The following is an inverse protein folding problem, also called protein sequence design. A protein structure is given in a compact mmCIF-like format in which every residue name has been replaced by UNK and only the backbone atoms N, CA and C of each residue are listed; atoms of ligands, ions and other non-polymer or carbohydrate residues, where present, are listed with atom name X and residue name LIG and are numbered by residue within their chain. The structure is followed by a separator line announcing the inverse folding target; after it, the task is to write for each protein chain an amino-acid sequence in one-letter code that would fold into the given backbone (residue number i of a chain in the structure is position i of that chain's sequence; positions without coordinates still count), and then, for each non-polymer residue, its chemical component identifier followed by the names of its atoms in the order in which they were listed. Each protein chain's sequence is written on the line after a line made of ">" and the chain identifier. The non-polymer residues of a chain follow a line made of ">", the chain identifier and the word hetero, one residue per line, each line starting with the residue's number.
data_IF_034309892772
#
_entry.id   IF_034309892772
#
_cell.length_a   1.000
_cell.length_b   1.000
_cell.length_c   1.000
_cell.angle_alpha   90.00
_cell.angle_beta   90.00
_cell.angle_gamma   90.00
#
_symmetry.space_group_name_H-M   'P 1'
#
loop_
_entity.id
_entity.type
_entity.pdbx_description
1 polymer ?
#
# COMPACT_ATOMS: atom_id res chain seq x y z
N UNK A 1 -40.79 14.07 -12.01
CA UNK A 1 -39.62 13.71 -12.86
C UNK A 1 -40.24 12.90 -14.45
N UNK A 2 -39.46 12.87 -14.89
CA UNK A 2 -39.61 13.10 -16.45
C UNK A 2 -38.70 11.30 -16.56
N UNK A 3 -40.04 10.56 -17.85
CA UNK A 3 -39.92 8.90 -17.84
C UNK A 3 -39.28 9.28 -19.00
N UNK A 4 -37.90 8.59 -19.51
CA UNK A 4 -37.55 8.34 -20.89
C UNK A 4 -37.56 6.58 -21.23
N UNK A 5 -37.60 6.19 -22.25
CA UNK A 5 -37.99 4.94 -22.85
C UNK A 5 -36.40 4.90 -24.02
N UNK A 6 -36.12 3.65 -23.19
CA UNK A 6 -34.39 3.72 -24.35
C UNK A 6 -34.84 2.62 -25.36
N UNK A 7 -33.75 2.55 -25.76
CA UNK A 7 -33.94 2.03 -27.39
C UNK A 7 -33.07 0.18 -26.58
N UNK A 8 -34.37 -0.54 -27.72
CA UNK A 8 -33.68 -2.22 -27.29
C UNK A 8 -32.21 -2.18 -27.86
N UNK A 9 -32.63 -1.32 -29.61
CA UNK A 9 -31.69 -1.65 -30.71
C UNK A 9 -31.26 -0.24 -31.24
N UNK A 10 -29.97 -0.10 -31.29
CA UNK A 10 -29.43 1.23 -32.17
C UNK A 10 -28.66 1.19 -33.15
N UNK A 11 -28.32 1.96 -34.10
CA UNK A 11 -27.97 1.90 -34.85
C UNK A 11 -25.73 1.75 -34.42
N UNK A 12 -25.20 1.66 -35.63
CA UNK A 12 -23.42 1.64 -35.10
C UNK A 12 -23.54 3.66 -34.49
N UNK A 13 -24.15 4.48 -34.90
CA UNK A 13 -23.86 5.82 -34.39
C UNK A 13 -24.39 5.85 -33.03
N UNK A 14 -24.93 5.05 -32.17
CA UNK A 14 -26.27 5.04 -31.02
C UNK A 14 -27.59 5.90 -31.45
N UNK A 15 -28.24 5.82 -32.44
CA UNK A 15 -29.58 6.20 -32.92
C UNK A 15 -30.58 5.35 -32.90
N UNK A 16 -31.55 5.28 -32.31
CA UNK A 16 -32.84 4.07 -31.94
C UNK A 16 -32.88 3.98 -33.52
N UNK A 17 -33.68 2.87 -33.07
CA UNK A 17 -34.18 2.18 -34.56
C UNK A 17 -35.61 2.23 -34.60
N UNK A 18 -36.49 2.58 -35.46
CA UNK A 18 -37.73 2.50 -35.49
C UNK A 18 -38.52 0.75 -34.86
N UNK A 19 -39.40 1.42 -33.69
CA UNK A 19 -40.11 0.19 -33.07
C UNK A 19 -40.36 -1.03 -33.64
N UNK A 20 -40.27 -1.14 -35.25
CA UNK A 20 -40.80 -2.27 -36.18
C UNK A 20 -39.13 -3.26 -36.12
N UNK A 21 -38.65 -2.08 -36.68
CA UNK A 21 -36.99 -2.67 -36.76
C UNK A 21 -36.48 -2.97 -35.53
N UNK A 22 -36.37 -1.97 -34.12
CA UNK A 22 -35.32 -2.93 -33.06
C UNK A 22 -36.70 -4.03 -32.45
N UNK A 23 -37.59 -4.36 -32.75
CA UNK A 23 -38.68 -5.95 -32.69
C UNK A 23 -37.64 -6.76 -33.86
N UNK A 24 -38.12 -6.70 -34.79
CA UNK A 24 -37.46 -7.65 -35.90
C UNK A 24 -35.59 -8.35 -35.67
N UNK A 25 -34.61 -6.60 -35.70
CA UNK A 25 -33.41 -7.55 -35.28
C UNK A 25 -33.28 -7.76 -33.71
N UNK A 26 -34.12 -7.66 -32.43
CA UNK A 26 -33.95 -8.37 -31.52
C UNK A 26 -34.58 -9.57 -31.72
N UNK A 27 -35.63 -10.28 -31.72
CA UNK A 27 -36.43 -11.27 -32.27
C UNK A 27 -35.50 -12.02 -33.18
N UNK A 28 -34.58 -11.80 -34.07
CA UNK A 28 -33.92 -12.20 -35.51
C UNK A 28 -32.01 -12.95 -34.49
N UNK A 29 -32.05 -11.97 -33.72
CA UNK A 29 -31.21 -12.14 -32.61
C UNK A 29 -30.75 -13.17 -31.64
N UNK A 30 -31.73 -13.45 -30.75
CA UNK A 30 -32.50 -14.39 -30.60
C UNK A 30 -32.47 -15.78 -30.86
N UNK A 31 -33.47 -15.66 -32.34
CA UNK A 31 -33.81 -17.10 -32.81
C UNK A 31 -32.83 -17.51 -33.72
N UNK A 32 -31.47 -17.10 -33.81
CA UNK A 32 -30.34 -17.17 -34.62
C UNK A 32 -29.86 -18.75 -34.51
N UNK A 33 -30.21 -19.31 -33.30
CA UNK A 33 -30.09 -20.89 -32.78
C UNK A 33 -30.37 -21.61 -33.63
N UNK A 34 -31.15 -21.77 -34.66
CA UNK A 34 -32.51 -23.04 -35.07
C UNK A 34 -33.12 -23.11 -34.24
N UNK A 35 -33.53 -22.87 -32.86
CA UNK A 35 -34.82 -23.39 -32.36
C UNK A 35 -35.76 -22.54 -32.52
N UNK A 36 -37.13 -23.00 -32.12
CA UNK A 36 -38.66 -22.42 -32.44
C UNK A 36 -38.68 -21.80 -30.63
N UNK A 37 -39.40 -20.64 -30.54
CA UNK A 37 -39.66 -20.51 -29.44
C UNK A 37 -41.23 -20.72 -28.81
N UNK A 38 -41.72 -20.88 -27.50
CA UNK A 38 -42.83 -20.94 -27.10
C UNK A 38 -43.52 -19.77 -26.34
N UNK A 39 -42.52 -19.04 -25.63
CA UNK A 39 -43.35 -17.09 -25.75
C UNK A 39 -41.74 -16.43 -25.75
N UNK A 40 -42.70 -15.56 -26.31
CA UNK A 40 -41.82 -14.19 -26.19
C UNK A 40 -42.19 -13.41 -25.29
N UNK A 41 -41.38 -12.57 -24.37
CA UNK A 41 -42.19 -11.48 -23.77
C UNK A 41 -41.36 -10.14 -23.96
N UNK A 42 -42.09 -9.10 -24.09
CA UNK A 42 -40.80 -7.38 -23.94
C UNK A 42 -41.24 -7.03 -22.72
N UNK A 43 -40.34 -6.97 -21.83
CA UNK A 43 -40.04 -6.57 -20.56
C UNK A 43 -39.71 -4.98 -20.31
N UNK A 44 -39.87 -3.84 -19.40
CA UNK A 44 -39.74 -3.15 -19.14
C UNK A 44 -38.66 -3.13 -17.84
N UNK A 45 -37.83 -2.72 -17.76
CA UNK A 45 -37.33 -2.69 -16.51
C UNK A 45 -37.17 -1.48 -16.12
N UNK A 46 -37.93 -0.91 -14.95
CA UNK A 46 -37.99 0.64 -14.42
C UNK A 46 -36.23 0.74 -13.75
N UNK A 47 -36.01 1.89 -14.00
CA UNK A 47 -34.61 2.37 -13.66
C UNK A 47 -34.82 3.99 -13.27
N UNK A 48 -34.51 3.83 -12.11
CA UNK A 48 -34.61 5.51 -11.34
C UNK A 48 -33.07 6.06 -11.32
N UNK A 49 -32.86 7.54 -11.94
CA UNK A 49 -31.53 7.88 -11.86
C UNK A 49 -31.51 8.95 -11.28
N UNK A 50 -30.83 9.22 -9.96
CA UNK A 50 -31.15 10.74 -8.87
C UNK A 50 -30.06 11.45 -9.22
N UNK A 51 -29.85 12.48 -9.94
CA UNK A 51 -28.79 13.52 -9.65
C UNK A 51 -27.85 13.66 -8.56
N UNK A 52 -26.62 13.80 -8.36
CA UNK A 52 -26.22 13.79 -7.16
C UNK A 52 -24.88 15.22 -7.39
N UNK A 53 -25.72 16.12 -7.20
CA UNK A 53 -25.00 17.66 -7.77
C UNK A 53 -23.39 17.57 -7.59
N UNK A 54 -23.13 16.84 -6.04
CA UNK A 54 -21.72 16.62 -5.43
C UNK A 54 -20.47 16.69 -6.34
N UNK A 55 -20.89 15.26 -7.08
CA UNK A 55 -20.26 14.34 -7.73
C UNK A 55 -20.31 14.64 -9.51
N UNK A 56 -21.02 15.53 -10.07
CA UNK A 56 -21.90 15.81 -11.12
C UNK A 56 -22.53 14.50 -11.84
N UNK A 57 -22.87 13.49 -11.35
CA UNK A 57 -23.15 12.34 -11.38
C UNK A 57 -24.53 11.85 -11.32
N UNK A 58 -24.99 10.93 -11.76
CA UNK A 58 -25.91 9.93 -11.32
C UNK A 58 -25.95 8.80 -10.51
N UNK A 59 -26.73 8.48 -9.15
CA UNK A 59 -27.23 7.06 -8.89
C UNK A 59 -27.97 6.43 -9.44
N UNK A 60 -27.61 5.18 -9.58
CA UNK A 60 -28.86 4.37 -10.75
C UNK A 60 -29.40 3.16 -9.80
N UNK A 61 -31.09 3.23 -9.55
CA UNK A 61 -31.81 2.05 -9.08
C UNK A 61 -32.81 1.48 -9.51
N UNK A 62 -32.28 -0.29 -9.21
CA UNK A 62 -33.70 -0.77 -9.41
C UNK A 62 -35.17 -0.51 -8.87
N UNK A 63 -35.72 -0.19 -10.12
CA UNK A 63 -36.96 0.08 -8.86
C UNK A 63 -37.27 -1.32 -8.73
N UNK A 64 -37.21 -2.78 -9.09
CA UNK A 64 -37.81 -3.89 -8.98
C UNK A 64 -37.68 -4.99 -7.76
N UNK A 65 -36.16 -4.23 -7.32
CA UNK A 65 -35.38 -4.65 -6.13
C UNK A 65 -34.67 -6.02 -6.35
N UNK A 66 -34.68 -6.57 -7.18
CA UNK A 66 -33.98 -7.62 -7.75
C UNK A 66 -32.17 -7.27 -7.74
N UNK A 67 -31.79 -5.91 -7.38
CA UNK A 67 -30.53 -5.96 -7.43
C UNK A 67 -30.28 -5.02 -6.16
N UNK A 68 -28.99 -5.48 -5.95
CA UNK A 68 -28.47 -4.37 -4.14
C UNK A 68 -27.14 -4.43 -4.71
N UNK A 69 -26.62 -3.10 -4.25
CA UNK A 69 -24.84 -3.09 -4.43
C UNK A 69 -24.11 -3.50 -2.69
N UNK A 70 -23.45 -4.19 -2.90
CA UNK A 70 -22.99 -4.52 -1.39
C UNK A 70 -21.23 -4.67 -1.59
N UNK A 71 -21.07 -3.96 -0.57
CA UNK A 71 -19.28 -3.84 -0.24
C UNK A 71 -18.99 -3.78 0.97
N UNK A 72 -17.81 -4.30 1.29
CA UNK A 72 -17.31 -4.37 2.65
C UNK A 72 -16.31 -3.33 3.23
N UNK A 73 -16.53 -2.28 3.96
CA UNK A 73 -15.92 -1.89 4.64
C UNK A 73 -14.81 -2.45 5.94
N UNK A 74 -13.65 -1.65 6.17
CA UNK A 74 -13.10 -2.07 6.69
C UNK A 74 -13.14 -0.60 8.49
N UNK A 75 -13.00 -1.83 9.49
CA UNK A 75 -13.40 -0.84 10.62
C UNK A 75 -11.91 -0.35 10.98
N UNK A 76 -11.49 0.94 10.95
CA UNK A 76 -10.47 1.14 11.86
C UNK A 76 -10.60 1.05 13.53
N UNK A 77 -9.08 0.44 13.72
CA UNK A 77 -8.20 0.15 14.86
C UNK A 77 -8.71 1.39 16.14
N UNK A 78 -8.52 1.05 16.94
CA UNK A 78 -8.73 2.43 18.28
C UNK A 78 -7.26 2.97 18.51
N UNK A 79 -6.98 3.58 17.65
CA UNK A 79 -5.36 4.27 17.24
C UNK A 79 -5.94 5.46 18.53
N UNK A 80 -7.21 5.82 18.68
CA UNK A 80 -7.08 7.11 19.94
C UNK A 80 -6.55 6.64 20.87
N UNK A 81 -7.36 5.51 21.66
CA UNK A 81 -6.61 4.78 22.94
C UNK A 81 -5.40 4.10 22.97
N UNK A 82 -4.64 3.93 22.01
CA UNK A 82 -3.06 3.35 21.81
C UNK A 82 -2.82 4.89 22.01
N UNK A 83 -2.42 5.73 21.10
CA UNK A 83 -1.94 7.37 21.16
C UNK A 83 -2.17 7.76 22.94
N UNK A 84 -3.64 7.97 23.64
CA UNK A 84 -3.86 8.01 24.62
C UNK A 84 -2.53 7.26 25.51
N UNK A 85 -2.44 6.34 25.62
CA UNK A 85 -1.39 5.34 26.37
C UNK A 85 -0.35 6.10 26.54
N UNK A 86 0.44 5.88 25.15
CA UNK A 86 1.84 6.25 25.17
C UNK A 86 2.00 7.44 25.47
N UNK A 87 1.10 8.71 25.99
CA UNK A 87 1.04 9.82 26.34
C UNK A 87 1.61 9.82 27.90
N UNK A 88 1.33 8.68 28.70
CA UNK A 88 1.21 8.40 30.10
C UNK A 88 2.91 7.82 30.31
N UNK A 89 3.30 7.05 29.43
CA UNK A 89 4.52 6.65 29.36
C UNK A 89 5.89 7.27 29.51
N UNK A 90 6.68 7.01 30.47
CA UNK A 90 7.79 7.40 30.91
C UNK A 90 8.97 7.53 30.38
N UNK A 91 9.49 6.38 30.23
CA UNK A 91 10.87 6.00 29.63
C UNK A 91 10.68 5.58 28.25
N UNK A 92 11.76 5.68 27.37
CA UNK A 92 11.70 5.17 26.09
C UNK A 92 11.73 3.73 26.18
N UNK A 93 12.38 2.64 26.79
CA UNK A 93 11.94 1.37 26.99
C UNK A 93 10.51 0.76 26.88
N UNK A 94 10.14 1.28 28.27
CA UNK A 94 8.33 1.19 28.18
C UNK A 94 7.58 1.48 26.61
N UNK A 95 8.16 2.62 26.34
CA UNK A 95 7.43 2.90 25.16
C UNK A 95 7.48 2.08 23.80
N UNK A 96 8.97 1.92 23.37
CA UNK A 96 9.65 0.60 22.71
C UNK A 96 8.42 -0.42 22.88
N UNK A 97 8.31 -1.18 23.99
CA UNK A 97 8.24 -2.64 24.30
C UNK A 97 6.05 -2.22 24.49
N UNK A 98 5.30 -1.28 24.34
CA UNK A 98 4.03 -0.94 24.15
C UNK A 98 3.97 -0.47 22.44
N UNK A 99 5.09 -0.03 21.79
CA UNK A 99 4.58 0.13 20.23
C UNK A 99 4.68 -1.09 19.98
N UNK A 100 5.67 -1.70 19.99
CA UNK A 100 5.56 -3.61 19.25
C UNK A 100 4.52 -4.17 19.57
N UNK A 101 4.07 -3.92 20.42
CA UNK A 101 2.09 -4.88 20.56
C UNK A 101 1.21 -4.36 20.26
N UNK A 102 1.07 -3.42 19.72
CA UNK A 102 -0.23 -2.55 18.92
C UNK A 102 -0.17 -3.46 17.84
N UNK A 103 -1.53 -3.80 17.09
CA UNK A 103 -1.46 -4.38 15.91
C UNK A 103 -1.83 -3.20 14.77
N UNK A 104 -0.75 -2.34 14.75
CA UNK A 104 -1.57 -1.02 13.38
C UNK A 104 -1.91 -1.22 12.49
N UNK A 105 -1.59 -2.57 11.84
CA UNK A 105 -2.03 -3.05 10.37
C UNK A 105 -3.44 -3.55 10.10
N UNK A 106 -4.00 -4.14 11.45
CA UNK A 106 -4.53 -4.97 11.51
C UNK A 106 -6.53 -4.35 11.81
N UNK A 107 -7.37 -4.12 10.88
CA UNK A 107 -8.41 -3.57 11.64
C UNK A 107 -9.48 -4.68 12.15
N UNK A 108 -10.48 -3.28 12.75
CA UNK A 108 -11.22 -4.10 13.80
C UNK A 108 -11.98 -5.22 13.54
N UNK A 109 -12.36 -5.05 12.66
CA UNK A 109 -13.30 -5.66 11.72
C UNK A 109 -13.54 -5.38 10.62
N UNK A 110 -14.59 -5.96 9.53
CA UNK A 110 -15.34 -5.85 8.40
C UNK A 110 -16.86 -5.33 8.60
N UNK A 111 -17.21 -4.17 8.52
CA UNK A 111 -18.78 -4.33 7.99
C UNK A 111 -19.30 -4.28 6.47
N UNK A 112 -19.91 -5.31 6.04
CA UNK A 112 -20.75 -5.57 5.17
C UNK A 112 -21.93 -4.37 4.67
N UNK A 113 -21.81 -3.59 3.86
CA UNK A 113 -22.94 -2.58 3.64
C UNK A 113 -23.31 -3.04 2.92
N UNK A 114 -24.70 -3.12 2.51
CA UNK A 114 -26.16 -3.27 1.24
C UNK A 114 -26.63 -1.72 1.02
N UNK A 115 -26.90 -1.49 -0.02
CA UNK A 115 -27.10 -0.01 -0.58
C UNK A 115 -28.57 -0.70 -1.67
N UNK A 116 -29.90 -0.60 -0.97
CA UNK A 116 -30.64 -1.74 -1.54
C UNK A 116 -31.35 -0.71 -2.73
N UNK A 117 -31.52 -1.52 -3.98
CA UNK A 117 -32.00 -1.26 -5.10
C UNK A 117 -30.80 -0.27 -5.83
N UNK A 118 -30.17 0.09 -5.05
CA UNK A 118 -28.55 0.76 -6.02
C UNK A 118 -27.93 -0.30 -7.15
N UNK A 119 -27.39 -0.04 -7.90
CA UNK A 119 -27.24 -0.70 -9.24
C UNK A 119 -25.75 -0.45 -9.30
N UNK A 120 -24.36 -0.82 -8.43
CA UNK A 120 -23.13 -1.25 -8.91
C UNK A 120 -22.56 -0.94 -10.61
N UNK A 121 -23.24 -1.92 -11.71
CA UNK A 121 -22.13 -1.70 -12.44
C UNK A 121 -22.71 -0.93 -13.35
N UNK A 122 -21.85 -0.50 -14.44
CA UNK A 122 -22.17 0.97 -15.17
C UNK A 122 -22.97 1.05 -16.26
N UNK A 123 -24.91 1.42 -16.08
CA UNK A 123 -25.70 0.89 -16.85
C UNK A 123 -25.86 2.29 -17.95
N UNK A 124 -24.57 3.32 -17.53
CA UNK A 124 -24.89 4.50 -18.57
C UNK A 124 -24.87 4.05 -20.32
N UNK A 125 -24.08 3.29 -21.08
CA UNK A 125 -24.21 2.80 -22.19
C UNK A 125 -26.10 2.05 -22.75
N UNK A 126 -26.20 1.78 -21.51
CA UNK A 126 -28.13 1.57 -22.11
C UNK A 126 -28.74 2.65 -21.71
N UNK A 127 -28.63 3.29 -20.52
CA UNK A 127 -29.49 4.30 -20.23
C UNK A 127 -29.70 5.75 -21.45
N UNK A 128 -28.37 5.34 -22.13
CA UNK A 128 -28.00 6.68 -23.30
C UNK A 128 -28.39 7.49 -24.32
N UNK A 129 -29.77 6.11 -25.05
CA UNK A 129 -30.14 6.30 -25.86
C UNK A 129 -31.55 6.43 -26.21
N UNK A 130 -32.29 7.45 -25.42
CA UNK A 130 -34.04 7.44 -25.71
C UNK A 130 -34.35 7.16 -27.10
N UNK A 131 -35.79 6.46 -27.01
CA UNK A 131 -36.14 6.18 -27.92
C UNK A 131 -38.25 6.15 -27.82
N UNK A 132 -38.46 5.89 -29.20
CA UNK A 132 -39.68 5.98 -28.82
C UNK A 132 -40.79 4.25 -28.03
N UNK A 133 -41.75 4.97 -26.88
CA UNK A 133 -41.87 3.87 -26.19
C UNK A 133 -42.25 2.75 -27.23
N UNK A 134 -41.40 1.35 -26.82
CA UNK A 134 -41.59 0.66 -26.86
C UNK A 134 -43.23 -0.46 -26.39
N UNK A 135 -44.12 -1.29 -26.65
CA UNK A 135 -45.27 -1.75 -26.03
C UNK A 135 -44.16 -2.83 -25.51
N UNK A 136 -43.68 -2.46 -23.97
CA UNK A 136 -43.17 -3.14 -23.35
C UNK A 136 -44.22 -3.59 -21.60
N UNK A 137 -44.48 -4.60 -21.48
CA UNK A 137 -44.64 -5.06 -19.92
C UNK A 137 -44.21 -4.36 -18.58
N UNK A 138 -44.62 -3.50 -17.87
CA UNK A 138 -43.33 -2.87 -16.82
C UNK A 138 -43.67 -3.84 -15.76
N UNK A 139 -41.94 -4.23 -15.66
CA UNK A 139 -41.83 -4.60 -14.17
C UNK A 139 -42.83 -3.93 -12.97
N UNK A 140 -43.08 -5.19 -11.87
CA UNK A 140 -43.30 -4.86 -10.72
C UNK A 140 -42.66 -3.55 -9.99
N UNK A 141 -42.48 -2.49 -9.50
CA UNK A 141 -42.02 -1.55 -8.79
C UNK A 141 -41.98 -1.85 -7.32
N UNK A 142 -40.89 -2.41 -7.10
CA UNK A 142 -40.76 -2.73 -5.14
C UNK A 142 -40.59 -1.83 -4.46
N UNK A 143 -39.13 -0.69 -4.93
CA UNK A 143 -38.53 0.08 -4.19
C UNK A 143 -39.19 1.16 -4.67
N UNK A 144 -39.75 2.09 -3.71
CA UNK A 144 -40.05 3.38 -3.46
C UNK A 144 -39.32 4.36 -3.50
N UNK A 145 -40.01 5.68 -3.99
CA UNK A 145 -38.93 6.90 -3.74
C UNK A 145 -38.80 7.36 -2.50
N UNK A 146 -39.36 7.11 -1.19
CA UNK A 146 -39.07 7.04 0.10
C UNK A 146 -37.83 6.53 0.11
N UNK A 147 -37.81 4.93 -0.36
CA UNK A 147 -36.61 4.15 -0.17
C UNK A 147 -35.59 4.62 -1.02
N UNK A 148 -35.72 5.26 -2.00
CA UNK A 148 -34.15 5.61 -2.43
C UNK A 148 -33.41 6.44 -2.09
N UNK A 149 -34.59 7.66 -1.43
CA UNK A 149 -34.33 8.76 -0.87
C UNK A 149 -33.45 8.30 0.71
N UNK A 150 -34.29 7.11 1.57
CA UNK A 150 -32.87 6.73 2.25
C UNK A 150 -31.77 6.16 2.29
N UNK A 151 -31.93 5.22 1.15
CA UNK A 151 -30.59 4.47 0.24
C UNK A 151 -29.40 5.52 0.03
N UNK A 152 -29.85 7.01 -0.60
CA UNK A 152 -29.24 8.15 -0.88
C UNK A 152 -28.67 9.07 0.62
N UNK A 153 -29.26 9.08 1.65
CA UNK A 153 -28.66 10.08 2.53
C UNK A 153 -27.69 8.79 3.52
N UNK A 154 -28.18 6.93 3.06
CA UNK A 154 -27.24 6.26 3.45
C UNK A 154 -26.07 6.31 2.88
N UNK A 155 -25.72 6.24 1.38
CA UNK A 155 -24.64 6.63 1.03
C UNK A 155 -23.97 7.68 1.31
N UNK A 156 -24.26 8.97 1.54
CA UNK A 156 -23.92 9.91 1.80
C UNK A 156 -23.33 9.74 3.05
N UNK A 157 -23.87 8.94 4.24
CA UNK A 157 -23.53 9.09 5.52
C UNK A 157 -22.23 7.90 5.73
N UNK A 158 -22.46 7.05 4.76
CA UNK A 158 -20.84 6.44 4.34
C UNK A 158 -19.52 7.32 4.20
N UNK A 159 -20.32 7.73 2.61
CA UNK A 159 -19.34 8.69 2.15
C UNK A 159 -18.35 9.31 3.32
N UNK A 160 -19.26 10.12 4.28
CA UNK A 160 -18.93 11.01 5.42
C UNK A 160 -18.08 10.04 6.38
N UNK A 161 -18.42 9.52 6.63
CA UNK A 161 -17.88 8.78 7.28
C UNK A 161 -16.65 8.03 7.23
N UNK A 162 -16.59 7.60 5.68
CA UNK A 162 -14.99 7.37 5.79
C UNK A 162 -14.16 8.60 5.07
N UNK A 163 -14.28 9.69 4.59
CA UNK A 163 -13.59 10.59 4.67
C UNK A 163 -13.46 11.49 6.23
N UNK A 164 -14.82 11.45 7.48
CA UNK A 164 -14.06 11.63 8.54
C UNK A 164 -12.81 10.49 9.31
N UNK A 165 -13.01 9.15 8.87
CA UNK A 165 -11.68 8.06 9.07
C UNK A 165 -10.34 8.45 8.39
N UNK A 166 -10.54 9.43 7.39
CA UNK A 166 -9.04 9.45 6.46
C UNK A 166 -8.51 10.59 7.33
N UNK A 167 -9.27 11.62 7.65
CA UNK A 167 -8.90 12.56 8.23
C UNK A 167 -8.50 12.58 9.65
N UNK A 168 -9.00 11.60 10.59
CA UNK A 168 -8.27 10.98 11.99
C UNK A 168 -7.61 10.29 11.78
N UNK A 169 -6.89 9.59 10.41
CA UNK A 169 -6.09 8.68 10.35
C UNK A 169 -4.84 9.73 10.25
N UNK A 170 -4.94 10.63 9.44
CA UNK A 170 -3.66 11.96 9.29
C UNK A 170 -3.77 12.49 10.72
N UNK A 171 -4.02 12.92 11.84
CA UNK A 171 -4.46 13.01 13.12
C UNK A 171 -3.68 12.21 13.59
N UNK A 172 -3.96 11.17 13.73
CA UNK A 172 -3.41 9.74 14.97
C UNK A 172 -2.02 10.01 14.21
N UNK A 173 -2.01 10.30 13.22
CA UNK A 173 -0.30 9.89 12.25
C UNK A 173 0.81 11.14 12.93
N UNK A 174 0.01 11.99 12.99
CA UNK A 174 0.95 13.47 13.25
C UNK A 174 1.00 13.41 15.15
N UNK A 175 -0.14 12.59 15.96
CA UNK A 175 0.26 12.78 17.25
C UNK A 175 1.17 11.66 17.55
N UNK A 176 1.40 10.47 17.03
CA UNK A 176 2.00 9.17 16.90
C UNK A 176 3.15 10.14 16.80
N UNK A 177 3.53 10.71 15.54
CA UNK A 177 5.19 11.46 15.21
C UNK A 177 5.53 11.83 16.66
N UNK A 178 4.66 13.21 16.65
CA UNK A 178 5.12 13.56 17.74
C UNK A 178 5.58 13.04 19.19
N UNK A 179 4.73 12.11 19.65
CA UNK A 179 5.02 11.38 20.45
C UNK A 179 6.17 10.31 20.32
N UNK A 180 6.37 9.86 19.15
CA UNK A 180 7.44 9.41 19.16
C UNK A 180 8.75 10.07 19.04
N UNK A 181 8.80 11.25 18.61
CA UNK A 181 9.41 12.40 18.56
C UNK A 181 10.18 12.80 19.93
N UNK A 182 9.01 12.92 20.63
CA UNK A 182 9.78 13.01 22.52
C UNK A 182 10.65 11.81 22.74
N UNK A 183 10.04 10.71 22.57
CA UNK A 183 11.15 9.60 23.50
C UNK A 183 12.45 9.50 22.52
N UNK A 184 12.32 10.18 21.14
CA UNK A 184 13.71 9.97 20.27
C UNK A 184 14.57 11.29 21.22
N UNK A 185 14.14 12.02 21.48
CA UNK A 185 14.42 13.35 22.07
C UNK A 185 15.52 12.96 23.75
N UNK A 186 14.43 11.95 24.12
CA UNK A 186 14.66 11.74 26.16
C UNK A 186 16.24 10.85 25.50
N UNK A 187 16.15 9.85 24.34
CA UNK A 187 17.50 8.82 24.14
C UNK A 187 18.38 9.98 23.70
N UNK A 188 18.14 10.70 22.78
CA UNK A 188 19.15 11.75 22.58
C UNK A 188 20.12 12.54 23.48
N UNK A 189 18.83 12.69 24.07
CA UNK A 189 19.38 13.48 26.06
C UNK A 189 20.35 12.33 26.64
N UNK A 190 19.49 11.23 26.83
CA UNK A 190 20.24 10.45 27.79
C UNK A 190 21.88 9.92 26.89
N UNK A 191 22.10 9.79 25.55
CA UNK A 191 23.26 10.05 25.07
C UNK A 191 23.93 10.77 25.26
N UNK A 192 23.82 12.44 25.12
CA UNK A 192 24.56 13.37 25.67
C UNK A 192 25.14 13.43 27.21
N UNK A 193 24.34 13.06 27.80
CA UNK A 193 24.63 12.75 29.10
C UNK A 193 25.44 12.10 29.99
N UNK A 194 25.59 10.20 28.81
CA UNK A 194 26.74 9.61 29.37
C UNK A 194 28.01 10.09 28.17
N UNK A 195 27.79 10.25 27.59
CA UNK A 195 29.23 11.03 26.64
C UNK A 195 29.58 11.80 27.44
N UNK A 196 29.12 12.94 28.10
CA UNK A 196 29.61 14.03 29.04
C UNK A 196 30.08 13.66 30.06
N UNK A 197 28.97 12.31 30.79
CA UNK A 197 29.76 11.87 32.32
C UNK A 197 31.26 10.80 31.95
N UNK A 198 31.37 10.35 30.76
CA UNK A 198 32.56 9.58 30.94
C UNK A 198 34.12 10.78 30.46
N UNK A 199 33.48 11.79 29.44
CA UNK A 199 34.63 13.13 29.37
C UNK A 199 34.58 13.70 30.43
N UNK A 200 33.66 13.96 31.57
CA UNK A 200 34.41 14.44 32.64
C UNK A 200 35.29 13.44 33.35
N UNK A 201 34.81 12.02 33.29
CA UNK A 201 35.89 11.45 33.93
C UNK A 201 37.38 11.40 33.99
N UNK A 202 37.31 11.10 32.36
CA UNK A 202 38.22 10.77 31.63
C UNK A 202 39.54 11.98 32.00
N UNK A 203 38.93 13.25 31.56
CA UNK A 203 39.73 14.98 31.69
C UNK A 203 39.95 14.64 33.27
N UNK A 204 39.15 14.53 33.87
CA UNK A 204 39.72 14.28 35.28
C UNK A 204 40.43 13.30 35.55
N UNK A 205 40.99 12.33 35.34
CA UNK A 205 42.09 10.87 35.30
C UNK A 205 43.61 11.53 34.83
N UNK A 206 43.03 12.26 33.09
CA UNK A 206 44.13 13.13 32.85
C UNK A 206 45.07 13.93 33.52
N UNK A 207 43.99 14.76 33.77
CA UNK A 207 44.47 16.25 34.89
C UNK A 207 45.47 15.16 35.69
N UNK A 208 45.08 14.19 36.45
CA UNK A 208 45.65 13.31 38.10
C UNK A 208 46.99 12.60 36.95
N UNK A 209 47.06 12.51 36.35
CA UNK A 209 48.04 11.97 35.00
C UNK A 209 49.31 13.06 34.82
N UNK A 210 49.03 14.22 34.60
CA UNK A 210 49.72 15.24 33.83
C UNK A 210 50.36 15.94 35.31
N UNK A 211 49.53 16.11 36.62
CA UNK A 211 50.01 16.65 37.84
C UNK A 211 50.97 15.92 38.07
N UNK A 212 51.00 14.30 38.36
CA UNK A 212 51.47 13.12 38.79
C UNK A 212 53.14 13.53 37.90
N UNK A 213 52.86 13.58 36.37
CA UNK A 213 54.06 13.29 35.32
C UNK A 213 54.98 14.69 36.03
N UNK A 214 54.04 15.93 36.31
CA UNK A 214 54.72 17.13 36.52
C UNK A 214 56.05 16.78 37.96
N UNK A 215 55.27 16.39 38.74
CA UNK A 215 55.86 15.89 40.00
C UNK A 215 57.09 14.84 39.61
N UNK A 216 57.07 13.77 39.11
CA UNK A 216 57.78 12.49 39.20
C UNK A 216 58.50 12.48 37.76
N UNK A 217 58.68 13.16 37.02
CA UNK A 217 59.69 13.31 35.97
C UNK A 217 60.77 13.69 36.28
N UNK A 218 60.87 15.43 37.26
CA UNK A 218 62.16 16.03 37.95
C UNK A 218 62.72 14.64 38.51
N UNK A 219 62.10 14.08 39.89
CA UNK A 219 62.49 12.87 40.25
C UNK A 219 63.39 11.96 39.52
N UNK A 220 62.80 11.48 39.09
CA UNK A 220 63.37 10.29 38.00
C UNK A 220 64.34 10.43 37.24
N UNK A 221 64.24 12.03 36.85
CA UNK A 221 65.49 12.35 36.32
C UNK A 221 66.42 12.48 37.37
N UNK A 222 65.92 13.14 38.03
CA UNK A 222 67.35 13.21 39.12
C UNK A 222 68.20 11.73 39.75
N UNK A 223 67.48 10.86 40.03
CA UNK A 223 67.86 9.09 40.35
C UNK A 223 68.17 8.65 39.28
N UNK A 224 67.67 9.02 38.15
CA UNK A 224 68.97 8.47 37.06
C UNK A 224 70.02 8.66 36.90
N UNK A 225 70.01 10.33 36.89
CA UNK A 225 71.41 11.04 36.81
C UNK A 225 72.48 10.15 37.65
N UNK A 226 72.26 10.34 39.38
CA UNK A 226 73.12 10.37 40.31
C UNK A 226 73.41 9.00 39.95
N UNK A 227 72.67 7.60 39.86
CA UNK A 227 73.00 6.35 39.57
C UNK A 227 73.65 5.89 38.52
N UNK A 228 73.72 6.66 37.34
CA UNK A 228 74.71 6.62 36.10
C UNK A 228 75.72 7.11 36.53
N UNK A 229 75.68 8.09 37.20
CA UNK A 229 77.18 8.87 37.61
C UNK A 229 78.09 8.26 38.62
N UNK A 230 77.39 7.31 39.38
CA UNK A 230 78.20 6.20 40.18
C UNK A 230 78.76 5.04 39.47
N UNK A 231 78.32 4.82 38.60
CA UNK A 231 78.74 3.79 37.56
C UNK A 231 80.04 4.69 36.36
N UNK A 232 79.81 5.85 36.22
CA UNK A 232 80.98 6.33 35.56
C UNK A 232 82.34 6.23 35.53
N UNK A 233 82.79 6.05 36.68
CA UNK A 233 84.01 6.10 37.51
C UNK A 233 84.15 4.20 37.63
N UNK A 234 83.81 3.46 37.40
CA UNK A 234 83.57 2.14 36.98
C UNK A 234 83.68 1.89 35.62
N UNK A 235 83.20 2.53 34.93
CA UNK A 235 83.18 2.42 33.14
C UNK A 235 84.11 3.33 32.66
N UNK A 236 84.83 4.56 33.29
CA UNK A 236 86.23 4.72 33.00
C UNK A 236 87.65 4.01 33.38
N UNK A 237 87.41 3.12 34.41
CA UNK A 237 88.48 2.35 35.52
C UNK A 237 88.10 1.06 34.19
N UNK A 238 87.20 0.84 33.31
CA UNK A 238 87.53 -0.69 32.58
C UNK A 238 88.09 -0.34 31.44
N UNK A 239 87.75 1.20 31.19
CA UNK A 239 87.87 1.77 29.23
C UNK A 239 89.56 2.08 29.58
N UNK A 240 90.08 2.43 31.11
CA UNK A 240 91.14 2.61 31.11
C UNK A 240 92.16 1.50 31.03
N UNK A 241 91.88 0.28 31.74
CA UNK A 241 92.37 -0.76 31.57
C UNK A 241 92.36 -1.77 30.52
N UNK A 242 91.44 -1.32 29.59
CA UNK A 242 91.21 -1.83 28.65
C UNK A 242 92.67 -1.09 27.14
N UNK A 243 92.54 -0.43 27.33
CA UNK A 243 93.36 0.96 26.38
C UNK A 243 94.70 0.31 27.00
N UNK A 244 95.25 0.00 28.32
CA UNK A 244 96.44 -0.54 28.49
C UNK A 244 96.73 -1.51 28.18
N UNK A 245 95.58 -2.97 28.16
CA UNK A 245 95.72 -4.14 27.34
C UNK A 245 95.53 -4.33 26.09
N UNK A 246 95.10 -3.70 25.53
CA UNK A 246 95.33 -3.17 23.90
C UNK A 246 96.86 -3.11 23.58
N UNK A 247 97.31 -2.14 23.86
CA UNK A 247 98.43 -1.99 24.14
C UNK A 247 99.76 -3.05 24.60
N UNK A 248 99.07 -3.69 25.40
CA UNK A 248 100.35 -5.06 25.78
C UNK A 248 99.70 -6.40 24.92
N UNK A 249 98.61 -6.45 24.19
CA UNK A 249 98.56 -7.16 23.06
C UNK A 249 99.36 -7.25 21.76
N UNK A 250 99.12 -5.53 21.37
CA UNK A 250 99.76 -5.16 20.05
C UNK A 250 101.26 -4.97 20.24
N UNK A 251 102.04 -5.31 21.49
CA UNK A 251 103.23 -5.65 22.15
C UNK A 251 103.29 -6.74 22.38
N UNK A 252 102.93 -7.63 21.89
CA UNK A 252 102.37 -9.33 22.12
C UNK A 252 103.00 -9.39 23.91
N UNK A 253 102.49 -9.04 24.52
CA UNK A 253 102.94 -9.54 26.31
C UNK A 253 101.43 -10.08 26.91
N UNK A 254 100.32 -9.81 26.11
CA UNK A 254 99.03 -10.41 26.06
C UNK A 254 98.36 -10.99 25.63
N UNK A 255 97.83 -11.92 25.56
CA UNK A 255 96.91 -12.72 24.48
C UNK A 255 95.40 -11.85 23.87
N UNK A 256 95.26 -12.05 22.93
CA UNK A 256 93.19 -11.58 22.12
C UNK A 256 92.53 -11.98 23.45
N UNK A 257 92.75 -13.26 23.76
CA UNK A 257 91.62 -14.00 24.58
C UNK A 257 91.47 -13.40 25.58
N UNK A 258 92.42 -12.81 26.10
CA UNK A 258 92.49 -11.99 27.70
C UNK A 258 91.70 -10.39 27.69
N UNK A 259 92.45 -9.99 26.25
CA UNK A 259 91.45 -8.88 25.67
C UNK A 259 89.86 -8.43 25.72
N UNK A 260 89.38 -9.94 24.65
CA UNK A 260 87.77 -10.10 24.53
C UNK A 260 87.57 -10.90 25.95
N UNK A 261 87.58 -10.97 27.07
CA UNK A 261 87.46 -11.26 28.36
C UNK A 261 87.18 -10.15 29.27
N UNK A 262 87.77 -8.26 28.52
CA UNK A 262 87.77 -7.08 29.62
C UNK A 262 86.39 -7.03 28.88
N UNK A 263 86.17 -6.79 26.90
CA UNK A 263 84.96 -6.63 26.50
C UNK A 263 83.85 -7.46 27.02
N UNK A 264 83.70 -8.08 27.31
CA UNK A 264 82.55 -9.16 28.10
C UNK A 264 82.36 -8.32 29.70
N UNK A 265 83.38 -7.69 30.36
CA UNK A 265 83.23 -7.32 31.57
C UNK A 265 82.63 -5.98 31.35
N UNK A 266 83.10 -4.74 30.31
CA UNK A 266 82.34 -3.99 29.64
C UNK A 266 80.51 -4.32 29.55
N UNK A 267 80.56 -5.19 29.03
CA UNK A 267 78.88 -5.14 28.57
C UNK A 267 78.57 -5.60 29.70
N UNK A 268 78.60 -6.81 30.62
CA UNK A 268 77.56 -6.82 31.59
C UNK A 268 78.19 -5.69 32.94
N UNK A 269 78.94 -4.83 32.64
CA UNK A 269 78.71 -3.78 33.51
C UNK A 269 77.44 -2.92 32.79
N UNK A 270 77.43 -2.82 31.63
CA UNK A 270 76.98 -1.83 31.35
C UNK A 270 75.40 -2.12 31.20
N UNK A 271 75.33 -3.64 30.82
CA UNK A 271 73.83 -4.28 31.26
C UNK A 271 73.57 -4.44 32.95
N UNK A 272 74.32 -4.31 34.11
CA UNK A 272 73.89 -4.35 34.99
C UNK A 272 73.28 -2.74 35.33
N UNK A 273 74.29 -1.79 35.01
CA UNK A 273 73.52 -0.39 35.02
C UNK A 273 72.25 -0.33 34.13
N UNK A 274 72.27 -0.71 32.92
CA UNK A 274 71.01 -0.70 32.31
C UNK A 274 69.76 -1.45 33.29
N UNK A 275 70.06 -2.28 33.35
CA UNK A 275 68.85 -3.24 34.76
C UNK A 275 68.70 -2.36 36.41
N UNK A 276 69.41 -1.76 36.73
CA UNK A 276 69.74 -1.35 37.64
C UNK A 276 68.65 0.36 37.51
N UNK A 277 68.88 0.91 36.01
CA UNK A 277 68.39 2.70 36.20
C UNK A 277 66.62 1.83 35.58
N UNK A 278 66.23 0.57 34.77
CA UNK A 278 65.29 0.05 34.67
C UNK A 278 64.52 0.00 35.96
N UNK A 279 65.46 -0.77 37.14
CA UNK A 279 64.20 -0.91 38.29
C UNK A 279 64.29 0.22 38.88
N UNK A 280 65.04 1.40 38.94
CA UNK A 280 64.54 2.67 39.44
C UNK A 280 63.39 3.61 39.14
N UNK A 281 63.39 2.94 37.40
CA UNK A 281 62.37 4.00 36.61
C UNK A 281 60.81 3.25 36.90
N UNK A 282 60.99 2.10 37.49
CA UNK A 282 59.54 0.87 37.17
C UNK A 282 58.31 1.50 38.09
N UNK A 283 58.66 1.66 39.40
CA UNK A 283 57.73 2.69 40.33
C UNK A 283 56.91 3.78 39.77
N UNK A 284 58.19 4.82 38.96
CA UNK A 284 57.19 5.43 37.88
C UNK A 284 56.54 5.45 36.76
N UNK A 285 56.97 4.67 36.17
CA UNK A 285 56.32 3.70 35.04
C UNK A 285 55.29 2.92 35.36
N UNK A 286 54.78 2.08 36.79
CA UNK A 286 53.89 1.61 37.13
C UNK A 286 52.63 1.72 37.65
N UNK A 287 52.92 3.34 38.35
CA UNK A 287 51.93 4.60 38.31
C UNK A 287 51.39 5.71 37.40
N UNK A 288 51.98 5.53 36.05
CA UNK A 288 51.37 5.91 35.06
C UNK A 288 50.73 5.02 34.28
N UNK A 289 51.14 3.73 34.36
CA UNK A 289 50.53 2.33 33.66
C UNK A 289 49.12 2.18 33.88
N UNK A 290 48.70 2.89 35.81
CA UNK A 290 47.54 2.41 36.18
C UNK A 290 46.48 3.32 35.87
N UNK A 291 47.34 4.73 35.93
CA UNK A 291 46.24 5.83 35.21
C UNK A 291 45.27 5.89 34.33
N UNK A 292 46.90 5.05 32.98
CA UNK A 292 46.23 4.82 31.42
C UNK A 292 45.47 3.83 31.29
N UNK A 293 45.77 2.92 31.97
CA UNK A 293 44.78 1.39 32.13
C UNK A 293 43.25 2.03 32.64
N UNK A 294 43.24 2.80 33.29
CA UNK A 294 41.91 3.21 34.14
C UNK A 294 41.02 4.58 32.86
N UNK A 295 41.87 5.18 32.16
CA UNK A 295 41.40 5.98 30.93
C UNK A 295 40.66 4.71 29.60
N UNK A 296 41.89 4.18 29.59
CA UNK A 296 41.61 2.75 28.40
C UNK A 296 40.30 2.07 28.66
N UNK A 297 39.85 1.88 30.40
CA UNK A 297 38.29 1.05 31.07
C UNK A 297 37.71 2.41 30.80
N UNK A 298 37.54 3.70 30.89
CA UNK A 298 36.55 4.23 30.35
C UNK A 298 36.34 4.31 28.97
N UNK A 299 37.48 4.63 28.17
CA UNK A 299 36.96 5.01 26.78
C UNK A 299 36.14 3.51 26.32
N UNK A 300 36.70 2.48 26.68
CA UNK A 300 36.20 1.21 25.91
C UNK A 300 34.36 1.33 27.16
N UNK A 301 34.78 1.34 28.26
CA UNK A 301 33.04 1.76 28.94
C UNK A 301 32.17 2.62 28.07
N UNK A 302 32.45 3.69 27.56
CA UNK A 302 32.18 4.97 26.94
C UNK A 302 31.34 4.67 25.94
N UNK A 303 32.15 3.80 24.98
CA UNK A 303 31.83 3.02 23.69
C UNK A 303 30.77 2.31 24.02
N UNK A 304 30.79 1.22 24.83
CA UNK A 304 29.92 -0.05 25.17
C UNK A 304 28.30 0.79 25.24
N UNK A 305 28.36 1.66 26.43
CA UNK A 305 27.12 2.46 26.96
C UNK A 305 26.30 3.02 25.65
N UNK A 306 27.22 3.86 24.90
CA UNK A 306 27.07 5.24 23.93
C UNK A 306 26.80 3.89 22.77
N UNK A 307 27.11 2.75 22.70
CA UNK A 307 26.75 1.98 21.19
C UNK A 307 25.14 1.14 21.75
N UNK A 308 24.85 0.92 22.84
CA UNK A 308 23.61 0.54 23.62
C UNK A 308 22.50 1.47 23.37
N UNK A 309 22.83 2.66 23.45
CA UNK A 309 21.74 3.79 23.54
C UNK A 309 21.32 3.93 22.15
N UNK A 310 22.61 4.23 20.65
CA UNK A 310 22.46 4.27 19.23
C UNK A 310 21.22 3.24 18.97
N UNK A 311 21.96 1.66 19.18
CA UNK A 311 20.94 0.56 19.36
C UNK A 311 19.32 0.56 19.35
N UNK A 312 19.41 1.87 20.64
CA UNK A 312 17.88 1.85 21.28
C UNK A 312 17.11 2.99 20.18
N UNK A 313 17.87 4.34 19.45
CA UNK A 313 17.40 5.15 19.31
C UNK A 313 17.31 4.67 17.64
N UNK A 314 18.17 3.92 16.92
CA UNK A 314 18.12 3.02 15.53
C UNK A 314 17.04 2.33 15.62
N UNK A 315 16.60 1.36 16.73
CA UNK A 315 15.52 0.37 16.56
C UNK A 315 14.24 1.55 17.03
N UNK A 316 13.97 2.41 17.89
CA UNK A 316 12.97 2.81 17.69
C UNK A 316 12.90 3.76 16.81
N UNK A 317 13.26 4.27 16.01
CA UNK A 317 13.17 4.91 14.54
C UNK A 317 12.92 4.00 13.66
N UNK A 318 13.15 3.06 13.97
CA UNK A 318 12.79 1.57 13.15
C UNK A 318 11.46 1.66 13.05
N UNK A 319 10.87 1.29 14.41
CA UNK A 319 9.48 1.00 14.58
C UNK A 319 8.35 1.75 14.43
N UNK A 320 9.19 3.10 14.73
CA UNK A 320 8.14 4.50 14.06
C UNK A 320 8.24 4.73 12.81
N UNK A 321 9.11 4.55 12.10
CA UNK A 321 8.92 4.15 10.74
C UNK A 321 7.67 3.37 9.97
N UNK A 322 7.40 1.92 11.01
CA UNK A 322 7.07 1.17 10.26
C UNK A 322 5.73 1.05 10.77
N UNK A 323 5.25 1.83 11.72
CA UNK A 323 3.80 2.42 12.48
C UNK A 323 3.62 3.69 11.78
N UNK A 324 4.38 4.34 10.93
CA UNK A 324 3.74 5.32 9.92
C UNK A 324 3.43 4.94 8.68
N UNK A 325 4.47 3.88 8.32
CA UNK A 325 3.86 3.58 7.10
C UNK A 325 2.59 2.28 7.08
N UNK A 326 2.29 1.90 8.43
CA UNK A 326 0.92 1.39 8.68
C UNK A 326 -0.44 2.00 8.64
N UNK A 327 -0.01 3.06 9.19
CA UNK A 327 -1.37 4.03 9.22
C UNK A 327 -1.58 4.83 7.11
N UNK A 328 -0.03 4.82 6.05
CA UNK A 328 -0.41 4.84 5.27
C UNK A 328 -1.18 3.80 4.61
N UNK A 329 -1.07 2.95 5.17
CA UNK A 329 -1.26 1.56 4.42
C UNK A 329 -2.93 1.16 4.30
N UNK A 330 -3.18 1.51 5.57
CA UNK A 330 -4.99 1.92 6.54
C UNK A 330 -5.90 2.94 5.49
N UNK A 331 -5.07 3.82 5.36
CA UNK A 331 -5.16 5.36 4.42
C UNK A 331 -5.59 4.97 3.13
N UNK A 332 -4.57 3.86 2.67
CA UNK A 332 -5.03 3.58 1.27
C UNK A 332 -6.45 2.84 0.87
N UNK A 333 -6.33 1.85 1.70
CA UNK A 333 -7.83 0.96 2.01
C UNK A 333 -8.76 1.89 2.04
N UNK A 334 -8.72 3.23 2.91
CA UNK A 334 -9.90 4.01 2.98
C UNK A 334 -10.19 4.49 1.76
N UNK A 335 -9.17 5.49 1.27
CA UNK A 335 -9.41 6.11 -0.25
C UNK A 335 -9.53 4.98 -1.22
N UNK A 336 -9.52 3.30 -0.97
CA UNK A 336 -10.04 2.32 -2.19
C UNK A 336 -11.57 2.42 -1.94
N UNK A 337 -12.12 2.33 -0.47
CA UNK A 337 -13.28 2.31 0.09
C UNK A 337 -14.39 3.73 -0.71
N UNK A 338 -13.47 4.49 -0.70
CA UNK A 338 -14.42 6.22 -0.69
C UNK A 338 -14.57 6.27 -2.10
N UNK A 339 -13.29 5.23 -2.84
CA UNK A 339 -13.28 5.61 -4.78
C UNK A 339 -14.57 4.86 -4.90
N UNK A 340 -14.32 3.20 -4.63
CA UNK A 340 -15.97 2.27 -5.03
C UNK A 340 -16.97 3.06 -4.48
N UNK A 341 -17.25 3.56 -3.43
CA UNK A 341 -18.51 4.52 -3.44
C UNK A 341 -18.88 5.98 -4.01
N UNK A 342 -17.67 6.54 -4.44
CA UNK A 342 -17.71 7.85 -5.42
C UNK A 342 -18.12 7.34 -6.67
N UNK A 343 -17.68 5.98 -7.34
CA UNK A 343 -18.08 5.49 -8.87
C UNK A 343 -18.99 5.17 -8.73
N UNK A 344 -19.86 4.90 -7.94
CA UNK A 344 -21.34 4.67 -8.25
C UNK A 344 -22.32 5.74 -8.74
N UNK A 345 -21.58 6.98 -8.22
CA UNK A 345 -22.68 8.26 -9.14
C UNK A 345 -21.80 8.31 -10.41
N UNK A 346 -22.33 8.11 -11.59
CA UNK A 346 -22.43 8.17 -12.92
C UNK A 346 -22.94 9.64 -13.79
N UNK A 347 -21.87 9.74 -14.81
CA UNK A 347 -22.23 10.65 -16.02
C UNK A 347 -23.30 10.15 -16.85
N UNK A 348 -24.35 10.88 -16.97
CA UNK A 348 -25.00 10.55 -18.17
C UNK A 348 -25.24 11.71 -19.20
N UNK A 349 -26.36 11.66 -20.12
CA UNK A 349 -27.15 12.66 -21.01
C UNK A 349 -28.18 13.36 -20.43
N UNK A 350 -27.97 13.30 -19.55
CA UNK A 350 -29.80 13.71 -18.35
C UNK A 350 -29.36 15.13 -18.06
N UNK A 351 -30.17 16.04 -17.72
CA UNK A 351 -29.76 16.93 -16.87
C UNK A 351 -30.83 17.37 -15.60
N UNK A 352 -32.06 16.55 -15.77
CA UNK A 352 -32.56 16.79 -14.58
C UNK A 352 -32.25 15.95 -13.69
N UNK A 353 -32.91 16.42 -12.05
CA UNK A 353 -32.63 15.74 -10.69
C UNK A 353 -33.20 13.92 -10.62
N UNK A 354 -34.10 14.05 -11.13
CA UNK A 354 -34.76 12.94 -11.37
C UNK A 354 -35.39 12.39 -12.60
N UNK A 355 -34.45 11.04 -13.38
CA UNK A 355 -35.26 10.60 -14.19
C UNK A 355 -35.33 9.21 -14.30
N UNK A 356 -36.59 9.03 -14.90
CA UNK A 356 -37.00 7.42 -14.90
C UNK A 356 -36.56 7.19 -16.11
N UNK A 357 -35.91 5.66 -16.34
CA UNK A 357 -35.59 5.02 -17.49
C UNK A 357 -36.28 3.97 -17.52
N UNK A 358 -36.72 3.36 -18.54
CA UNK A 358 -37.84 2.24 -19.20
C UNK A 358 -36.63 1.85 -19.66
N UNK A 359 -35.94 0.71 -19.58
CA UNK A 359 -34.71 -0.14 -19.99
C UNK A 359 -35.90 -1.57 -20.75
N UNK A 360 -35.79 -1.76 -22.25
CA UNK A 360 -36.84 -3.11 -22.99
C UNK A 360 -35.62 -3.85 -22.57
N UNK A 361 -36.27 -5.03 -22.51
CA UNK A 361 -35.46 -6.02 -22.01
C UNK A 361 -36.49 -7.58 -23.48
N UNK A 362 -36.19 -7.90 -24.10
CA UNK A 362 -36.83 -9.35 -24.58
C UNK A 362 -36.20 -10.23 -23.95
N UNK A 363 -37.38 -11.06 -23.60
CA UNK A 363 -37.06 -12.16 -23.13
C UNK A 363 -38.15 -13.47 -23.66
N UNK A 364 -37.42 -14.71 -23.82
CA UNK A 364 -37.30 -15.68 -25.17
C UNK A 364 -36.94 -16.84 -24.39
N UNK A 365 -38.39 -17.73 -24.66
CA UNK A 365 -38.73 -19.07 -23.63
C UNK A 365 -38.32 -19.98 -24.80
N UNK A 366 -37.39 -20.77 -24.86
CA UNK A 366 -36.89 -21.31 -26.28
C UNK A 366 -38.15 -23.34 -25.92
N UNK A 367 -38.20 -24.23 -26.81
CA UNK A 367 -38.56 -25.35 -26.81
C UNK A 367 -38.49 -26.15 -25.63
N UNK A 368 -36.96 -25.82 -24.80
CA UNK A 368 -36.68 -26.54 -24.07
C UNK A 368 -36.92 -26.04 -22.74
N UNK A 369 -37.80 -24.96 -22.87
CA UNK A 369 -38.16 -23.85 -21.82
C UNK A 369 -36.89 -23.33 -20.93
N UNK A 370 -35.91 -23.02 -21.83
CA UNK A 370 -34.65 -22.26 -21.30
C UNK A 370 -35.21 -20.96 -21.72
N UNK A 371 -34.64 -20.12 -21.05
CA UNK A 371 -35.26 -18.27 -21.05
C UNK A 371 -34.05 -17.87 -21.36
N UNK A 372 -33.55 -16.81 -22.54
CA UNK A 372 -32.64 -16.07 -22.77
C UNK A 372 -33.22 -14.45 -22.71
N UNK A 373 -32.22 -13.61 -22.27
CA UNK A 373 -32.91 -12.43 -22.06
C UNK A 373 -32.08 -11.64 -23.19
N UNK A 374 -32.44 -10.98 -23.69
CA UNK A 374 -31.89 -10.08 -24.40
C UNK A 374 -31.97 -8.25 -24.33
N UNK A 375 -31.00 -8.08 -24.04
CA UNK A 375 -30.93 -6.67 -23.56
C UNK A 375 -30.03 -5.59 -24.61
N UNK A 376 -30.30 -4.48 -24.57
CA UNK A 376 -29.48 -3.44 -25.48
C UNK A 376 -28.96 -3.54 -26.72
N UNK A 377 -28.76 -3.86 -28.08
CA UNK A 377 -28.68 -4.04 -29.00
C UNK A 377 -27.89 -2.93 -30.44
N UNK A 378 -26.70 -3.39 -30.49
CA UNK A 378 -26.03 -2.36 -31.49
C UNK A 378 -26.22 -3.50 -32.96
N UNK A 379 -27.32 -2.95 -33.98
CA UNK A 379 -27.01 -3.52 -35.20
C UNK A 379 -26.09 -2.93 -36.08
N UNK A 380 -26.02 -3.76 -36.68
CA UNK A 380 -24.42 -4.29 -37.63
C UNK A 380 -24.62 -3.39 -39.14
N UNK A 381 -25.96 -2.87 -39.54
CA UNK A 381 -26.19 -2.26 -40.54
C UNK A 381 -26.39 -3.28 -41.93
N UNK A 382 -26.37 -2.34 -43.22
CA UNK A 382 -26.61 -3.51 -44.35
C UNK A 382 -25.92 -4.69 -44.64
N UNK A 383 -25.83 -5.97 -44.73
CA UNK A 383 -25.51 -7.00 -44.59
C UNK A 383 -24.30 -6.62 -46.49
N UNK A 384 -23.38 -6.29 -46.27
CA UNK A 384 -22.36 -6.03 -47.25
C UNK A 384 -21.52 -7.56 -48.07
N UNK A 385 -22.49 -8.03 -48.08
CA UNK A 385 -21.70 -9.43 -48.65
C UNK A 385 -21.56 -8.98 -50.18
N UNK A 386 -20.73 -8.74 -50.52
CA UNK A 386 -20.63 -8.30 -52.29
C UNK A 386 -20.20 -9.12 -53.35
N UNK A 387 -20.26 -10.63 -52.70
CA UNK A 387 -20.31 -12.03 -53.39
C UNK A 387 -20.80 -13.29 -52.45
N UNK A 388 -21.94 -13.65 -53.11
CA UNK A 388 -22.91 -14.84 -51.94
C UNK A 388 -22.22 -16.26 -52.43
N UNK A 389 -20.39 -16.08 -51.94
CA UNK A 389 -19.83 -17.09 -51.63
C UNK A 389 -20.00 -17.46 -49.81
N UNK A 390 -21.14 -18.28 -49.51
CA UNK A 390 -21.24 -18.52 -48.20
C UNK A 390 -20.27 -18.80 -47.22
N UNK A 391 -20.16 -18.22 -45.95
CA UNK A 391 -20.00 -19.06 -44.74
C UNK A 391 -19.70 -17.62 -43.11
N UNK A 392 -19.64 -16.54 -43.89
CA UNK A 392 -19.09 -15.78 -42.57
C UNK A 392 -20.12 -14.35 -42.41
N UNK A 393 -20.21 -13.56 -43.52
CA UNK A 393 -21.28 -12.34 -43.46
C UNK A 393 -22.44 -12.40 -43.16
N UNK A 394 -23.35 -13.50 -43.73
CA UNK A 394 -24.67 -13.60 -43.74
C UNK A 394 -25.57 -14.52 -42.32
N UNK A 395 -24.33 -14.65 -41.70
CA UNK A 395 -25.06 -15.70 -40.16
C UNK A 395 -25.81 -14.53 -39.36
N UNK A 396 -27.17 -14.84 -39.16
CA UNK A 396 -28.09 -14.19 -38.22
C UNK A 396 -27.38 -13.72 -37.01
N UNK A 397 -26.29 -14.54 -36.19
CA UNK A 397 -25.69 -14.18 -35.32
C UNK A 397 -25.08 -13.14 -35.45
N UNK A 398 -24.27 -12.35 -36.67
CA UNK A 398 -23.66 -11.11 -36.70
C UNK A 398 -24.67 -9.99 -36.60
N UNK A 399 -26.24 -10.27 -36.99
CA UNK A 399 -26.77 -9.18 -37.48
C UNK A 399 -26.87 -7.77 -36.51
N UNK A 400 -26.42 -8.18 -35.12
CA UNK A 400 -26.28 -7.24 -34.25
C UNK A 400 -24.95 -8.16 -33.25
N UNK A 401 -24.69 -6.52 -32.43
CA UNK A 401 -23.48 -6.96 -30.85
C UNK A 401 -24.32 -6.52 -29.63
N UNK A 402 -24.19 -7.05 -28.61
CA UNK A 402 -25.14 -6.79 -27.43
C UNK A 402 -24.02 -5.12 -27.39
N UNK A 403 -24.78 -4.42 -26.39
CA UNK A 403 -23.98 -3.05 -26.02
C UNK A 403 -22.93 -2.95 -24.88
N UNK A 404 -23.68 -3.90 -24.23
CA UNK A 404 -22.53 -4.42 -23.29
C UNK A 404 -22.91 -5.72 -22.77
N UNK A 405 -21.84 -6.78 -23.18
CA UNK A 405 -22.37 -8.68 -22.58
C UNK A 405 -22.57 -7.92 -21.05
N UNK A 406 -21.71 -7.90 -20.37
CA UNK A 406 -21.33 -8.20 -19.09
C UNK A 406 -22.86 -7.99 -17.88
N UNK A 407 -23.78 -6.89 -18.74
CA UNK A 407 -24.68 -6.59 -17.84
C UNK A 407 -26.20 -7.29 -18.62
N UNK A 408 -25.54 -8.68 -19.08
CA UNK A 408 -26.81 -9.23 -19.62
C UNK A 408 -27.40 -10.16 -18.61
N UNK A 409 -26.74 -10.33 -17.32
CA UNK A 409 -26.98 -11.55 -16.46
C UNK A 409 -27.40 -10.34 -15.10
N UNK A 410 -27.88 -9.55 -15.30
CA UNK A 410 -28.72 -8.43 -14.51
C UNK A 410 -30.08 -8.63 -14.51
N UNK A 411 -30.56 -9.48 -16.08
CA UNK A 411 -31.70 -9.58 -16.37
C UNK A 411 -32.33 -10.88 -16.37
N UNK A 412 -31.80 -11.83 -14.79
CA UNK A 412 -32.56 -13.24 -14.64
C UNK A 412 -33.83 -12.83 -14.45
N UNK A 413 -34.56 -12.70 -15.15
CA UNK A 413 -36.05 -12.72 -14.74
C UNK A 413 -36.50 -14.45 -14.49
N UNK A 414 -36.70 -14.52 -13.23
CA UNK A 414 -37.08 -15.86 -13.10
C UNK A 414 -38.59 -15.56 -12.78
N UNK A 415 -39.48 -15.74 -13.94
CA UNK A 415 -41.17 -15.26 -13.56
C UNK A 415 -41.71 -16.38 -14.83
N UNK A 416 -42.10 -17.14 -14.50
CA UNK A 416 -42.53 -18.36 -15.35
C UNK A 416 -44.26 -17.71 -15.88
N UNK A 417 -44.66 -16.73 -15.72
CA UNK A 417 -46.34 -16.41 -15.73
C UNK A 417 -46.51 -15.34 -17.12
N UNK A 418 -45.35 -14.66 -17.27
CA UNK A 418 -45.48 -13.49 -18.24
C UNK A 418 -46.32 -13.64 -19.28
N UNK A 419 -47.11 -12.87 -20.24
CA UNK A 419 -48.09 -13.37 -21.03
C UNK A 419 -46.53 -12.69 -22.18
N UNK A 420 -47.35 -13.46 -23.48
CA UNK A 420 -46.60 -13.28 -24.58
C UNK A 420 -46.98 -11.90 -25.36
N UNK A 421 -46.28 -10.82 -24.77
CA UNK A 421 -47.10 -9.48 -25.96
C UNK A 421 -46.72 -9.35 -27.23
N UNK A 422 -45.66 -10.18 -27.75
CA UNK A 422 -44.87 -10.28 -28.93
C UNK A 422 -45.67 -10.18 -29.90
N UNK A 423 -46.69 -11.58 -29.47
CA UNK A 423 -48.01 -12.13 -30.61
C UNK A 423 -48.10 -11.65 -31.00
N UNK A 424 -48.60 -10.21 -30.50
CA UNK A 424 -50.02 -9.16 -30.07
C UNK A 424 -49.81 -8.27 -31.29
N UNK A 425 -47.97 -8.17 -31.40
CA UNK A 425 -47.12 -6.82 -32.65
C UNK A 425 -46.57 -7.62 -34.17
N UNK A 426 -47.01 -8.84 -34.32
CA UNK A 426 -47.08 -9.15 -35.74
C UNK A 426 -47.22 -8.93 -37.05
N UNK A 427 -47.93 -7.55 -37.02
CA UNK A 427 -47.64 -6.88 -38.30
C UNK A 427 -46.11 -6.53 -37.92
N UNK A 428 -46.26 -5.34 -37.07
CA UNK A 428 -44.73 -4.53 -36.80
C UNK A 428 -43.40 -5.48 -37.03
N UNK A 429 -43.69 -6.70 -36.54
CA UNK A 429 -42.36 -7.24 -36.62
C UNK A 429 -42.34 -8.07 -38.08
N UNK A 430 -43.47 -8.33 -38.95
CA UNK A 430 -43.46 -8.63 -40.40
C UNK A 430 -42.75 -7.52 -41.23
N UNK A 431 -43.35 -5.83 -41.52
CA UNK A 431 -43.09 -5.25 -41.54
C UNK A 431 -41.73 -4.73 -41.35
N UNK A 432 -40.94 -5.24 -39.94
CA UNK A 432 -39.49 -5.00 -39.89
C UNK A 432 -38.75 -6.19 -40.01
N UNK A 433 -39.17 -7.31 -40.44
CA UNK A 433 -38.40 -8.17 -41.03
C UNK A 433 -38.30 -8.26 -42.16
N UNK A 434 -39.57 -7.44 -43.22
CA UNK A 434 -39.11 -7.33 -44.46
C UNK A 434 -37.79 -6.51 -44.97
N UNK A 435 -37.87 -5.48 -44.02
CA UNK A 435 -37.07 -4.16 -43.75
C UNK A 435 -35.55 -4.94 -43.86
N UNK A 436 -35.42 -6.19 -43.22
CA UNK A 436 -34.08 -6.42 -42.73
C UNK A 436 -33.63 -7.98 -44.03
N UNK A 437 -34.92 -8.16 -44.73
CA UNK A 437 -34.91 -8.83 -46.11
C UNK A 437 -34.06 -7.87 -47.08
N UNK A 438 -34.36 -6.34 -47.18
CA UNK A 438 -34.47 -5.48 -48.17
C UNK A 438 -32.57 -4.90 -47.84
N UNK A 439 -32.26 -4.96 -46.45
CA UNK A 439 -31.07 -4.93 -45.81
C UNK A 439 -29.80 -6.22 -46.20
N UNK A 440 -30.37 -7.17 -46.50
CA UNK A 440 -29.67 -8.15 -47.40
C UNK A 440 -29.70 -9.74 -45.95
N UNK A 441 -29.92 -9.36 -44.82
CA UNK A 441 -29.96 -10.21 -44.18
C UNK A 441 -30.74 -11.58 -44.65
N UNK A 442 -30.99 -12.82 -44.45
CA UNK A 442 -31.36 -14.48 -44.30
C UNK A 442 -32.21 -14.53 -43.56
N UNK A 443 -33.41 -14.02 -43.22
CA UNK A 443 -34.20 -13.83 -41.83
C UNK A 443 -35.24 -14.90 -42.43
N UNK A 444 -36.26 -15.87 -41.29
CA UNK A 444 -37.09 -15.97 -42.01
C UNK A 444 -38.26 -15.38 -41.74
N UNK A 445 -39.08 -15.63 -43.25
CA UNK A 445 -40.12 -15.17 -43.71
C UNK A 445 -41.55 -14.87 -43.02
N UNK A 446 -41.94 -16.12 -42.15
CA UNK A 446 -43.28 -15.68 -41.67
C UNK A 446 -43.32 -16.06 -40.14
N UNK A 447 -43.80 -15.32 -39.80
CA UNK A 447 -44.22 -15.28 -38.30
C UNK A 447 -44.34 -16.64 -37.60
N UNK A 448 -44.75 -17.11 -37.79
CA UNK A 448 -44.90 -18.76 -37.99
C UNK A 448 -43.75 -19.75 -37.73
N UNK A 449 -42.76 -19.27 -38.59
CA UNK A 449 -41.67 -19.54 -38.71
C UNK A 449 -40.92 -19.91 -37.21
N UNK A 450 -40.80 -18.54 -36.25
CA UNK A 450 -40.28 -18.08 -35.58
C UNK A 450 -40.99 -18.69 -34.12
N UNK A 451 -41.87 -18.89 -34.22
CA UNK A 451 -42.96 -18.87 -33.07
C UNK A 451 -43.40 -20.68 -33.68
N UNK A 452 -43.53 -21.53 -31.96
CA UNK A 452 -44.76 -22.78 -32.04
C UNK A 452 -46.00 -22.65 -31.63
#
# INVERSE_FOLDING_TARGET
>A
MKTVHIALVVDANGSPLTPERQLAVALTKALSRKVKVTSATLIGWPVQLVRMEELGGYLSFDETGQIDTKFDRVVLGDYEHYLNSFSKLTTPDEFLNVLRNVPWFEPRGVETVRLKGLISEDITPFVKNPSVPLPTILLERKITDDVISLEIEEWRRIQKIITGELEKLEEYKRSFSAISEMFIGKLAEERRKTESLYDQQIERINDEMEQLLKVKKPLAYEEVKKKSLEFSSKIAEIYGVMAKTRLDVESGKVSERQAATLESAKEKILKDLDNQLNKLLEPYLSEIRVLKQKIDSLEKEKKEELMKIDSKLELLRKTGNDVIASFERVKENKKRELNQITSLARRTIYIEDRVEAIVPVLLVRDALSTSLAISGLIYSGKNKSFLNLGSIGGKLNNISTPINDSLTNLFKVTDPALPDNIKLLRREIENGVLWLEEEGWKVRKLFEDYFW
#
